data_IF_738979833273
#
_entry.id   IF_738979833273
#
_cell.length_a   1.000
_cell.length_b   1.000
_cell.length_c   1.000
_cell.angle_alpha   90.00
_cell.angle_beta   90.00
_cell.angle_gamma   90.00
#
_symmetry.space_group_name_H-M   'P 1'
#
loop_
_entity.id
_entity.type
_entity.pdbx_description
1 polymer ?
#
# COMPACT_ATOMS: atom_id res chain seq x y z
N UNK A 1 50.50 -126.70 42.04
CA UNK A 1 49.06 -126.61 42.92
C UNK A 1 48.85 -125.24 42.63
N UNK A 2 49.73 -124.27 41.61
CA UNK A 2 49.03 -122.93 41.32
C UNK A 2 48.09 -122.06 40.63
N UNK A 3 47.45 -122.88 39.93
CA UNK A 3 46.61 -122.81 38.85
C UNK A 3 45.34 -122.44 39.65
N UNK A 4 45.31 -122.82 40.61
CA UNK A 4 43.49 -123.03 41.12
C UNK A 4 42.97 -122.01 41.74
N UNK A 5 44.65 -121.13 42.69
CA UNK A 5 44.47 -119.91 43.53
C UNK A 5 44.59 -118.68 42.88
N UNK A 6 44.83 -118.74 41.95
CA UNK A 6 45.21 -117.40 40.83
C UNK A 6 43.73 -117.40 40.11
N UNK A 7 43.13 -118.33 39.52
CA UNK A 7 41.70 -118.17 39.03
C UNK A 7 40.85 -117.52 39.94
N UNK A 8 40.56 -118.66 41.45
CA UNK A 8 40.21 -117.77 42.30
C UNK A 8 40.42 -116.40 42.33
N UNK A 9 41.27 -115.86 42.27
CA UNK A 9 41.40 -114.02 42.43
C UNK A 9 40.77 -113.64 42.11
N UNK A 10 41.10 -113.65 40.62
CA UNK A 10 40.43 -113.13 38.96
C UNK A 10 38.85 -113.14 39.34
N UNK A 11 38.41 -113.92 39.26
CA UNK A 11 37.10 -114.48 39.46
C UNK A 11 36.25 -113.49 40.55
N UNK A 12 37.17 -113.43 41.86
CA UNK A 12 36.55 -112.55 43.26
C UNK A 12 36.55 -110.94 42.73
N UNK A 13 37.52 -110.52 41.86
CA UNK A 13 37.98 -109.17 41.37
C UNK A 13 36.28 -109.21 40.32
N UNK A 14 36.36 -110.18 39.82
CA UNK A 14 35.71 -109.71 38.56
C UNK A 14 33.86 -109.03 39.15
N UNK A 15 33.68 -110.20 39.93
CA UNK A 15 32.91 -110.27 40.98
C UNK A 15 32.62 -108.50 41.57
N UNK A 16 33.74 -108.84 42.34
CA UNK A 16 33.86 -107.30 43.36
C UNK A 16 33.63 -105.78 42.35
N UNK A 17 34.53 -105.96 41.08
CA UNK A 17 34.01 -105.34 39.88
C UNK A 17 32.61 -104.91 39.34
N UNK A 18 31.89 -105.99 39.06
CA UNK A 18 30.71 -106.08 38.48
C UNK A 18 29.29 -105.25 39.84
N UNK A 19 29.40 -105.58 41.05
CA UNK A 19 28.69 -105.27 42.09
C UNK A 19 29.20 -104.02 42.47
N UNK A 20 30.57 -103.06 42.49
CA UNK A 20 30.62 -102.10 42.41
C UNK A 20 30.55 -101.25 41.62
N UNK A 21 30.09 -101.16 40.47
CA UNK A 21 30.22 -100.81 38.86
C UNK A 21 28.00 -100.26 38.71
N UNK A 22 27.74 -101.39 39.95
CA UNK A 22 26.49 -101.62 40.33
C UNK A 22 25.72 -100.56 41.22
N UNK A 23 26.47 -100.23 42.13
CA UNK A 23 26.61 -99.62 43.50
C UNK A 23 26.08 -100.96 44.62
N UNK A 24 26.08 -101.94 44.34
CA UNK A 24 26.27 -102.86 45.31
C UNK A 24 27.21 -102.96 46.40
N UNK A 25 26.54 -103.83 47.55
CA UNK A 25 28.05 -103.70 48.30
C UNK A 25 28.83 -104.97 48.22
N UNK A 26 29.78 -104.79 48.09
CA UNK A 26 31.30 -105.56 48.09
C UNK A 26 31.67 -106.10 49.66
N UNK A 27 30.37 -107.06 49.88
CA UNK A 27 31.05 -107.72 51.23
C UNK A 27 31.09 -109.29 51.21
N UNK A 28 31.57 -109.71 51.61
CA UNK A 28 32.27 -111.46 51.51
C UNK A 28 31.41 -112.33 51.35
N UNK A 29 30.33 -111.63 51.85
CA UNK A 29 28.62 -112.93 51.87
C UNK A 29 28.04 -112.62 50.48
N UNK A 30 28.06 -111.31 50.11
CA UNK A 30 27.42 -111.57 48.98
C UNK A 30 28.51 -111.64 47.44
N UNK A 31 29.59 -111.61 47.94
CA UNK A 31 30.56 -111.93 46.41
C UNK A 31 30.57 -113.59 46.70
N UNK A 32 30.51 -113.88 47.72
CA UNK A 32 29.78 -115.80 48.16
C UNK A 32 28.88 -116.08 47.17
N UNK A 33 27.90 -115.21 47.26
CA UNK A 33 26.31 -115.83 46.69
C UNK A 33 26.63 -115.48 44.81
N UNK A 34 27.54 -115.20 44.24
CA UNK A 34 27.66 -115.35 43.16
C UNK A 34 28.93 -115.84 42.85
N UNK A 35 29.33 -117.16 43.43
CA UNK A 35 30.69 -117.99 43.46
C UNK A 35 30.56 -119.48 43.72
N UNK A 36 29.41 -119.77 42.76
CA UNK A 36 28.53 -121.44 42.79
C UNK A 36 30.39 -122.70 43.36
N UNK A 37 31.13 -122.38 43.07
CA UNK A 37 32.12 -123.48 43.04
C UNK A 37 33.09 -123.59 44.27
N UNK A 38 32.29 -122.44 45.35
CA UNK A 38 33.39 -122.42 46.65
C UNK A 38 32.15 -121.85 47.45
N UNK A 39 32.30 -122.92 49.03
CA UNK A 39 31.73 -122.43 50.02
C UNK A 39 32.11 -121.64 51.12
N UNK A 40 33.61 -121.87 51.02
CA UNK A 40 34.16 -120.84 52.49
C UNK A 40 34.86 -119.45 52.86
N UNK A 41 33.98 -118.88 53.55
CA UNK A 41 33.80 -117.68 53.34
C UNK A 41 35.83 -117.38 54.08
N UNK A 42 36.56 -117.96 54.54
CA UNK A 42 37.88 -117.87 55.01
C UNK A 42 38.71 -117.79 53.42
N UNK A 43 38.11 -118.22 51.97
CA UNK A 43 38.77 -118.25 50.94
C UNK A 43 38.73 -117.03 50.25
N UNK A 44 37.80 -116.91 50.48
CA UNK A 44 37.51 -115.18 49.75
C UNK A 44 37.58 -114.16 50.34
N UNK A 45 37.63 -114.26 51.73
CA UNK A 45 37.73 -112.97 52.67
C UNK A 45 39.34 -112.48 52.08
N UNK A 46 40.25 -112.77 51.76
CA UNK A 46 41.55 -112.20 51.62
C UNK A 46 41.82 -111.26 50.45
N UNK A 47 40.79 -112.05 49.36
CA UNK A 47 40.68 -111.36 48.10
C UNK A 47 39.91 -110.08 47.74
N UNK A 48 38.61 -110.35 48.60
CA UNK A 48 37.81 -109.04 48.57
C UNK A 48 38.27 -107.72 49.46
N UNK A 49 39.26 -108.38 50.55
CA UNK A 49 40.20 -106.84 50.95
C UNK A 49 41.26 -106.64 50.75
N UNK A 50 41.74 -107.55 49.44
CA UNK A 50 42.83 -106.98 48.88
C UNK A 50 42.15 -106.12 47.72
N UNK A 51 41.05 -106.61 46.91
CA UNK A 51 40.36 -105.33 45.97
C UNK A 51 40.07 -103.75 46.77
N UNK A 52 39.28 -103.78 47.89
CA UNK A 52 38.67 -102.96 48.51
C UNK A 52 40.15 -102.31 49.11
N UNK A 53 41.29 -102.65 49.36
CA UNK A 53 42.56 -101.84 50.00
C UNK A 53 42.95 -101.10 47.87
N UNK A 54 42.99 -101.34 47.06
CA UNK A 54 43.21 -100.98 45.65
C UNK A 54 42.21 -100.01 45.52
N UNK A 55 41.20 -99.71 45.82
CA UNK A 55 39.91 -99.04 45.00
C UNK A 55 40.21 -97.59 46.30
N UNK A 56 40.71 -98.14 47.40
CA UNK A 56 41.04 -96.83 48.25
C UNK A 56 42.08 -95.84 47.87
N UNK A 57 43.47 -96.86 47.59
CA UNK A 57 44.81 -96.37 46.75
C UNK A 57 44.28 -95.77 45.39
N UNK A 58 43.39 -96.27 44.71
CA UNK A 58 43.40 -95.61 43.55
C UNK A 58 42.64 -93.94 43.31
N UNK A 59 41.64 -93.94 44.89
CA UNK A 59 40.38 -92.87 45.04
C UNK A 59 41.83 -91.89 45.23
N UNK A 60 42.59 -91.82 46.22
CA UNK A 60 43.37 -90.83 47.00
C UNK A 60 44.34 -90.39 45.63
N UNK A 61 44.54 -91.62 44.67
CA UNK A 61 45.61 -90.97 43.48
C UNK A 61 44.58 -90.03 42.93
N UNK A 62 44.07 -90.64 42.14
CA UNK A 62 42.53 -89.91 41.71
C UNK A 62 42.51 -88.26 42.09
N UNK A 63 42.29 -88.16 43.59
CA UNK A 63 42.06 -87.16 44.25
C UNK A 63 43.63 -86.35 44.26
N UNK A 64 44.94 -86.86 44.69
CA UNK A 64 46.03 -86.02 44.28
C UNK A 64 46.53 -85.64 43.24
N UNK A 65 46.17 -86.13 41.92
CA UNK A 65 46.11 -85.33 40.75
C UNK A 65 45.39 -84.67 40.17
N UNK A 66 44.02 -83.98 40.62
CA UNK A 66 43.30 -82.97 40.50
C UNK A 66 43.35 -82.03 41.51
N UNK A 67 44.14 -82.01 42.61
CA UNK A 67 44.67 -80.94 43.56
C UNK A 67 45.53 -79.56 43.13
N UNK A 68 44.52 -79.01 42.25
CA UNK A 68 45.25 -77.19 42.18
C UNK A 68 45.67 -76.89 43.17
N UNK A 69 47.23 -76.32 43.04
CA UNK A 69 47.95 -75.49 44.06
C UNK A 69 47.01 -74.70 45.17
N UNK A 70 46.68 -74.11 46.31
CA UNK A 70 46.08 -74.03 47.24
C UNK A 70 46.49 -72.00 46.77
N UNK A 71 47.51 -71.97 46.82
CA UNK A 71 48.00 -71.06 45.98
C UNK A 71 47.55 -70.43 44.77
N UNK A 72 47.07 -71.30 43.82
CA UNK A 72 46.30 -71.21 42.16
C UNK A 72 45.04 -70.77 42.82
N UNK A 73 44.41 -71.49 43.86
CA UNK A 73 43.20 -71.30 43.94
C UNK A 73 42.75 -69.92 44.56
N UNK A 74 43.94 -69.35 45.92
CA UNK A 74 44.08 -68.36 46.29
C UNK A 74 43.75 -66.98 44.98
N UNK A 75 44.76 -67.45 44.54
CA UNK A 75 44.71 -66.17 43.31
C UNK A 75 43.71 -66.21 41.84
N UNK A 76 43.21 -67.41 41.61
CA UNK A 76 41.63 -67.11 41.26
C UNK A 76 40.38 -66.44 42.08
N UNK A 77 40.33 -66.84 43.27
CA UNK A 77 39.60 -65.71 44.16
C UNK A 77 39.81 -64.54 44.24
N UNK A 78 41.02 -64.22 44.33
CA UNK A 78 41.18 -62.93 44.34
C UNK A 78 41.16 -62.22 43.28
N UNK A 79 41.48 -62.58 42.38
CA UNK A 79 41.20 -62.06 40.47
C UNK A 79 39.90 -62.20 40.49
N UNK A 80 38.81 -63.14 40.93
CA UNK A 80 37.13 -63.09 40.49
C UNK A 80 36.69 -61.61 41.39
N UNK A 81 37.12 -61.67 42.68
CA UNK A 81 37.26 -60.43 43.96
C UNK A 81 37.25 -59.29 43.14
N UNK A 82 37.83 -59.02 42.49
CA UNK A 82 39.10 -57.77 41.57
C UNK A 82 37.96 -57.73 40.24
N UNK A 83 37.90 -58.68 39.52
CA UNK A 83 36.76 -58.48 38.71
C UNK A 83 35.32 -57.93 39.05
N UNK A 84 35.10 -58.40 40.07
CA UNK A 84 33.56 -58.38 40.70
C UNK A 84 33.53 -56.65 41.19
N UNK A 85 34.59 -56.42 41.88
CA UNK A 85 34.54 -54.84 41.92
C UNK A 85 34.71 -53.93 40.98
N UNK A 86 35.37 -53.84 40.03
CA UNK A 86 35.53 -53.51 38.78
C UNK A 86 34.31 -53.54 38.07
N UNK A 87 33.49 -54.61 37.94
CA UNK A 87 31.84 -54.86 37.58
C UNK A 87 31.07 -53.90 38.42
N UNK A 88 31.28 -54.23 39.30
CA UNK A 88 29.75 -53.57 40.87
C UNK A 88 30.56 -51.76 40.30
N UNK A 89 31.76 -51.60 40.16
CA UNK A 89 31.97 -49.97 40.13
C UNK A 89 31.91 -49.24 38.65
N UNK A 90 31.96 -50.59 37.87
CA UNK A 90 31.68 -49.75 36.56
C UNK A 90 29.93 -49.92 36.32
N UNK A 91 28.80 -50.45 36.99
CA UNK A 91 27.62 -50.54 37.03
C UNK A 91 27.17 -49.44 37.48
N UNK A 92 27.77 -48.92 39.06
CA UNK A 92 27.53 -47.91 39.35
C UNK A 92 27.65 -46.58 38.59
N UNK A 93 28.80 -46.54 38.26
CA UNK A 93 29.68 -45.31 37.03
C UNK A 93 28.54 -44.99 36.02
N UNK A 94 28.18 -46.09 35.36
CA UNK A 94 26.89 -45.98 34.37
C UNK A 94 25.53 -45.97 34.90
N UNK A 95 25.31 -46.13 36.02
CA UNK A 95 24.00 -45.82 36.31
C UNK A 95 23.97 -44.28 37.16
N UNK A 96 25.14 -43.50 37.80
CA UNK A 96 25.08 -42.25 37.72
C UNK A 96 24.80 -41.55 36.56
N UNK A 97 25.42 -42.20 35.52
CA UNK A 97 25.86 -41.04 34.11
C UNK A 97 24.05 -40.97 33.59
N UNK A 98 23.39 -42.42 33.64
CA UNK A 98 21.84 -42.77 33.31
C UNK A 98 21.21 -41.54 34.16
N UNK A 99 21.28 -41.37 35.29
CA UNK A 99 20.13 -40.81 36.53
C UNK A 99 20.77 -38.77 36.00
N UNK A 100 21.99 -38.62 35.45
CA UNK A 100 22.46 -37.37 35.18
C UNK A 100 21.92 -37.17 33.76
N UNK A 101 21.63 -38.06 33.09
CA UNK A 101 20.95 -37.66 31.59
C UNK A 101 19.19 -37.45 31.85
N UNK A 102 19.06 -38.72 33.16
CA UNK A 102 17.35 -38.11 33.36
C UNK A 102 17.12 -36.97 33.40
N UNK A 103 17.91 -36.28 34.61
CA UNK A 103 17.68 -35.13 35.42
C UNK A 103 17.73 -33.96 34.30
N UNK A 104 18.75 -33.76 33.27
CA UNK A 104 18.91 -32.83 32.36
C UNK A 104 17.64 -33.01 31.56
N UNK A 105 17.31 -34.44 30.63
CA UNK A 105 16.59 -34.73 30.13
C UNK A 105 14.87 -34.14 30.46
N UNK A 106 14.85 -34.14 31.80
CA UNK A 106 13.33 -34.35 32.58
C UNK A 106 13.19 -32.48 32.65
N UNK A 107 14.90 -31.68 33.16
CA UNK A 107 14.95 -30.12 33.45
C UNK A 107 14.39 -29.56 31.72
N UNK A 108 15.21 -30.34 30.69
CA UNK A 108 14.72 -29.84 29.44
C UNK A 108 13.39 -30.09 29.17
N UNK A 109 12.45 -30.57 29.15
CA UNK A 109 11.79 -31.11 28.87
C UNK A 109 10.55 -30.12 29.85
N UNK A 110 10.95 -29.20 31.21
CA UNK A 110 10.20 -28.64 31.55
C UNK A 110 10.33 -27.20 31.12
N UNK A 111 11.69 -27.19 30.74
CA UNK A 111 12.05 -25.59 29.89
C UNK A 111 11.30 -25.59 28.42
N UNK A 112 10.89 -26.79 27.75
CA UNK A 112 10.34 -26.59 26.52
C UNK A 112 8.86 -26.69 26.37
N UNK A 113 8.44 -27.48 28.17
CA UNK A 113 6.77 -27.67 28.32
C UNK A 113 6.59 -25.81 28.63
N UNK A 114 7.36 -24.80 29.35
CA UNK A 114 6.90 -23.53 30.00
C UNK A 114 7.51 -22.76 28.99
N UNK A 115 8.03 -22.85 27.12
CA UNK A 115 8.07 -22.29 26.63
C UNK A 115 6.85 -22.02 25.57
N UNK A 116 6.48 -23.24 25.44
CA UNK A 116 5.40 -23.58 24.43
C UNK A 116 4.51 -22.90 25.54
N UNK A 117 4.00 -22.87 26.60
CA UNK A 117 2.77 -22.08 26.91
C UNK A 117 2.71 -20.72 26.82
N UNK A 118 3.97 -20.70 27.23
CA UNK A 118 4.36 -18.59 27.36
C UNK A 118 3.85 -18.49 25.51
N UNK A 119 4.40 -19.18 24.44
CA UNK A 119 4.47 -19.01 22.99
C UNK A 119 3.05 -18.86 22.83
N UNK A 120 1.99 -20.23 23.11
CA UNK A 120 0.78 -20.06 23.00
C UNK A 120 -0.25 -18.69 23.44
N UNK A 121 0.08 -18.49 24.75
CA UNK A 121 -0.59 -17.65 24.92
C UNK A 121 -0.56 -15.99 24.03
N UNK A 122 0.91 -15.87 23.61
CA UNK A 122 1.37 -14.82 22.97
C UNK A 122 0.82 -15.09 21.58
N UNK A 123 0.64 -16.04 20.91
CA UNK A 123 -0.03 -16.64 19.88
C UNK A 123 -2.04 -16.04 20.18
N UNK A 124 -2.54 -16.22 20.69
CA UNK A 124 -3.60 -16.06 21.04
C UNK A 124 -3.86 -14.00 21.45
N UNK A 125 -3.20 -13.91 22.28
CA UNK A 125 -3.16 -12.19 22.51
C UNK A 125 -2.96 -11.71 20.97
N UNK A 126 -2.10 -11.86 20.19
CA UNK A 126 -1.29 -11.68 18.81
C UNK A 126 -2.37 -11.42 17.96
N UNK A 127 -3.37 -12.98 17.98
CA UNK A 127 -4.83 -13.19 17.14
C UNK A 127 -5.85 -12.22 17.47
N UNK A 128 -6.31 -11.91 18.85
CA UNK A 128 -7.12 -11.04 19.50
C UNK A 128 -6.61 -9.46 18.87
N UNK A 129 -5.69 -9.33 18.63
CA UNK A 129 -5.14 -8.03 18.56
C UNK A 129 -5.38 -7.63 16.90
N UNK A 130 -5.13 -9.15 15.97
CA UNK A 130 -4.95 -8.68 14.49
C UNK A 130 -6.64 -8.50 14.50
N UNK A 131 -7.66 -9.29 15.01
CA UNK A 131 -8.73 -9.40 15.08
C UNK A 131 -9.16 -7.78 14.94
N UNK A 132 -9.09 -7.35 16.51
CA UNK A 132 -9.38 -5.89 16.11
C UNK A 132 -8.79 -4.98 15.52
N UNK A 133 -7.58 -4.96 15.24
CA UNK A 133 -6.87 -4.36 14.06
C UNK A 133 -7.92 -4.29 12.67
N UNK A 134 -8.04 -5.63 12.48
CA UNK A 134 -8.88 -5.73 11.02
C UNK A 134 -10.52 -4.99 11.34
N UNK A 135 -10.85 -4.84 12.44
CA UNK A 135 -12.26 -4.50 12.52
C UNK A 135 -11.98 -2.76 12.52
N UNK A 136 -11.00 -2.37 13.32
CA UNK A 136 -10.52 -0.88 13.17
C UNK A 136 -10.73 -0.12 11.68
N UNK A 137 -9.88 -0.89 10.88
CA UNK A 137 -9.68 -0.84 9.64
C UNK A 137 -10.34 -0.54 8.66
N UNK A 138 -11.39 -1.74 8.47
CA UNK A 138 -13.21 -1.59 8.10
C UNK A 138 -13.53 -0.77 8.97
N UNK A 139 -13.37 -0.24 9.93
CA UNK A 139 -14.46 1.16 10.59
C UNK A 139 -14.18 2.24 9.63
N UNK A 140 -13.10 2.15 9.18
CA UNK A 140 -11.96 3.71 9.19
C UNK A 140 -12.69 3.52 7.37
N UNK A 141 -11.98 2.31 6.98
CA UNK A 141 -12.69 2.10 5.12
C UNK A 141 -14.17 3.00 5.23
N UNK A 142 -14.79 2.18 5.84
CA UNK A 142 -16.18 2.63 5.56
C UNK A 142 -16.37 4.67 6.23
N UNK A 143 -15.90 4.92 7.20
CA UNK A 143 -15.77 6.50 8.06
C UNK A 143 -15.12 7.24 6.60
N UNK A 144 -14.05 6.54 5.69
CA UNK A 144 -13.43 7.32 4.56
C UNK A 144 -13.89 7.44 3.39
N UNK A 145 -15.12 6.39 3.09
CA UNK A 145 -15.96 6.47 1.55
C UNK A 145 -17.38 7.39 2.18
N UNK A 146 -17.83 7.19 3.62
CA UNK A 146 -18.69 8.16 3.70
C UNK A 146 -18.54 9.49 3.68
N UNK A 147 -16.94 10.02 4.08
CA UNK A 147 -16.50 11.31 4.08
C UNK A 147 -16.35 11.76 2.52
N UNK A 148 -16.01 10.42 1.61
CA UNK A 148 -15.62 10.94 0.11
C UNK A 148 -16.96 11.05 -0.65
N UNK A 149 -18.28 10.40 -0.13
CA UNK A 149 -19.58 10.78 -0.56
C UNK A 149 -20.20 12.25 -0.10
N UNK A 150 -19.89 12.62 1.10
CA UNK A 150 -19.90 14.21 1.47
C UNK A 150 -19.35 14.90 0.85
N UNK A 151 -18.25 14.74 0.38
CA UNK A 151 -17.35 15.66 -0.13
C UNK A 151 -18.25 16.03 -1.22
N UNK A 152 -18.53 15.03 -2.02
CA UNK A 152 -18.76 14.90 -3.86
C UNK A 152 -20.19 15.63 -3.68
N UNK A 153 -21.12 15.08 -2.65
CA UNK A 153 -22.49 15.77 -2.38
C UNK A 153 -22.54 17.25 -2.36
N UNK A 154 -21.67 17.49 -1.55
CA UNK A 154 -21.58 19.10 -1.79
C UNK A 154 -21.01 20.23 -2.64
N UNK A 155 -19.59 19.18 -3.28
CA UNK A 155 -19.00 19.85 -4.07
C UNK A 155 -20.10 19.64 -5.33
N UNK A 156 -20.56 18.47 -5.65
CA UNK A 156 -22.05 19.01 -6.89
C UNK A 156 -22.87 20.04 -6.25
N UNK A 157 -23.09 20.36 -5.31
CA UNK A 157 -24.46 21.43 -5.46
C UNK A 157 -23.29 22.72 -5.21
N UNK A 158 -22.05 22.82 -4.85
CA UNK A 158 -21.39 23.88 -5.20
C UNK A 158 -21.25 24.33 -6.80
N UNK A 159 -20.67 23.21 -7.60
CA UNK A 159 -20.43 23.54 -9.06
C UNK A 159 -22.00 23.66 -9.22
N UNK A 160 -23.22 23.32 -9.14
CA UNK A 160 -24.48 23.78 -10.09
C UNK A 160 -24.95 24.59 -9.10
N UNK A 161 -24.68 25.30 -8.19
CA UNK A 161 -24.76 26.38 -7.67
C UNK A 161 -24.06 27.77 -8.67
N UNK A 162 -22.75 27.20 -8.42
CA UNK A 162 -21.74 28.46 -9.34
C UNK A 162 -22.32 28.33 -11.01
N UNK A 163 -22.77 26.88 -11.55
CA UNK A 163 -23.29 27.15 -13.22
C UNK A 163 -24.24 27.64 -13.28
N UNK A 164 -25.22 28.17 -12.26
CA UNK A 164 -26.37 28.90 -12.44
C UNK A 164 -26.40 29.99 -12.38
N UNK A 165 -25.01 30.40 -11.24
CA UNK A 165 -24.50 32.26 -11.36
C UNK A 165 -24.03 32.63 -12.54
N UNK A 166 -23.46 31.61 -13.06
CA UNK A 166 -23.00 31.66 -14.23
C UNK A 166 -23.72 32.06 -15.72
N UNK A 167 -24.79 31.27 -15.74
CA UNK A 167 -25.60 31.61 -16.82
C UNK A 167 -26.63 32.61 -16.70
N UNK A 168 -26.91 32.91 -15.13
CA UNK A 168 -27.60 34.10 -14.92
C UNK A 168 -26.52 35.34 -15.43
N UNK A 169 -25.21 35.41 -15.25
CA UNK A 169 -24.41 36.44 -15.50
C UNK A 169 -24.36 36.69 -17.16
N UNK A 170 -24.17 35.49 -17.30
CA UNK A 170 -24.67 35.21 -19.36
C UNK A 170 -24.95 36.03 -19.61
N UNK A 171 -26.66 35.96 -19.50
CA UNK A 171 -27.98 36.04 -19.40
C UNK A 171 -27.93 37.85 -19.47
N UNK A 172 -27.53 38.35 -18.28
CA UNK A 172 -27.37 39.69 -18.18
C UNK A 172 -26.32 40.69 -19.13
N UNK A 173 -25.08 39.63 -19.09
CA UNK A 173 -24.01 40.43 -20.35
C UNK A 173 -24.63 40.63 -21.11
N UNK A 174 -25.36 39.83 -22.18
CA UNK A 174 -26.38 39.57 -23.40
C UNK A 174 -26.99 40.48 -23.62
N UNK A 175 -27.98 40.83 -22.31
CA UNK A 175 -28.88 41.98 -22.51
C UNK A 175 -27.99 43.38 -22.81
N UNK A 176 -27.05 43.36 -21.57
CA UNK A 176 -26.69 44.58 -21.98
C UNK A 176 -25.47 44.74 -23.32
N UNK A 177 -24.79 43.70 -23.64
CA UNK A 177 -24.36 43.92 -25.37
C UNK A 177 -25.67 44.47 -25.97
N UNK A 178 -26.84 43.65 -26.21
CA UNK A 178 -27.58 43.83 -27.18
C UNK A 178 -28.07 45.46 -26.78
N UNK A 179 -28.17 45.39 -25.63
CA UNK A 179 -28.63 47.61 -25.27
C UNK A 179 -27.62 48.53 -25.61
N UNK A 180 -26.71 47.89 -25.81
CA UNK A 180 -25.25 49.28 -25.94
C UNK A 180 -25.00 49.11 -27.29
N UNK A 181 -25.56 47.89 -28.43
CA UNK A 181 -25.77 48.01 -29.14
C UNK A 181 -26.38 48.95 -30.07
N UNK A 182 -28.13 48.73 -29.78
CA UNK A 182 -28.50 49.70 -29.71
C UNK A 182 -28.69 50.75 -29.21
N UNK A 183 -28.29 51.40 -28.08
CA UNK A 183 -27.86 52.79 -28.39
C UNK A 183 -26.25 53.63 -29.12
N UNK A 184 -25.73 52.31 -29.47
CA UNK A 184 -24.53 52.80 -30.49
C UNK A 184 -25.60 53.06 -31.54
N UNK A 185 -26.29 52.36 -32.15
CA UNK A 185 -27.05 52.82 -33.37
C UNK A 185 -27.97 54.21 -33.40
N UNK A 186 -28.94 54.08 -32.21
CA UNK A 186 -29.42 55.23 -32.03
C UNK A 186 -28.13 57.29 -31.83
N UNK A 187 -27.11 56.49 -31.22
CA UNK A 187 -26.22 57.96 -30.62
C UNK A 187 -25.60 57.99 -32.68
N UNK A 188 -25.47 56.83 -33.23
CA UNK A 188 -25.05 56.89 -34.50
C UNK A 188 -26.35 57.68 -35.49
N UNK A 189 -27.24 57.68 -35.26
CA UNK A 189 -28.24 57.81 -36.09
C UNK A 189 -29.00 59.54 -35.37
N UNK A 190 -28.63 60.36 -34.63
CA UNK A 190 -28.76 61.32 -33.82
C UNK A 190 -27.46 62.41 -34.37
N UNK A 191 -26.27 61.72 -34.50
CA UNK A 191 -25.23 62.53 -35.30
C UNK A 191 -25.25 62.74 -36.36
N UNK A 192 -25.85 61.38 -37.33
CA UNK A 192 -25.99 61.97 -38.70
C UNK A 192 -26.78 63.34 -39.09
N UNK A 193 -28.18 62.93 -38.13
CA UNK A 193 -29.44 64.11 -38.36
C UNK A 193 -28.72 65.45 -37.81
N UNK A 194 -27.79 65.80 -36.76
CA UNK A 194 -27.14 66.98 -36.22
C UNK A 194 -26.42 67.30 -37.31
N UNK A 195 -25.39 66.42 -37.98
CA UNK A 195 -25.26 66.80 -38.98
C UNK A 195 -25.55 67.46 -39.97
N UNK A 196 -26.76 66.69 -40.26
CA UNK A 196 -27.83 67.05 -41.58
C UNK A 196 -28.65 68.93 -40.76
N UNK A 197 -28.75 69.11 -39.48
CA UNK A 197 -29.34 70.15 -39.50
C UNK A 197 -28.30 71.28 -39.73
N UNK A 198 -27.02 70.46 -38.64
CA UNK A 198 -25.92 71.95 -38.92
C UNK A 198 -25.75 72.46 -40.52
N UNK A 199 -25.76 71.71 -41.75
CA UNK A 199 -25.76 71.83 -42.82
C UNK A 199 -26.90 73.19 -43.20
N UNK A 200 -28.29 72.15 -43.06
CA UNK A 200 -29.22 72.99 -43.43
C UNK A 200 -29.18 74.40 -42.88
N UNK A 201 -28.73 74.75 -41.70
CA UNK A 201 -28.47 76.16 -40.85
C UNK A 201 -27.69 76.56 -41.46
N UNK A 202 -26.42 76.24 -41.53
CA UNK A 202 -25.24 76.78 -42.96
C UNK A 202 -25.88 77.42 -44.03
N UNK A 203 -26.47 76.46 -44.86
CA UNK A 203 -27.52 77.24 -45.88
C UNK A 203 -28.42 78.41 -45.73
N UNK A 204 -29.32 78.14 -45.11
CA UNK A 204 -30.09 79.29 -44.32
C UNK A 204 -29.09 80.37 -43.66
N UNK A 205 -28.23 80.44 -43.47
CA UNK A 205 -27.54 81.48 -43.39
C UNK A 205 -26.68 82.22 -44.51
N UNK A 206 -26.36 81.33 -45.26
CA UNK A 206 -25.70 81.50 -46.41
C UNK A 206 -26.54 82.69 -47.72
N UNK A 207 -28.16 81.69 -47.17
CA UNK A 207 -28.95 82.64 -48.06
C UNK A 207 -29.61 83.53 -47.83
N UNK A 208 -29.47 83.83 -46.18
CA UNK A 208 -30.02 84.82 -45.61
C UNK A 208 -28.57 86.31 -46.21
N UNK A 209 -27.62 85.89 -45.73
CA UNK A 209 -26.29 86.96 -46.85
C UNK A 209 -27.10 87.37 -47.94
N UNK A 210 -26.72 86.34 -48.91
CA UNK A 210 -27.59 86.48 -50.12
C UNK A 210 -28.53 87.38 -50.27
N UNK A 211 -29.55 87.22 -49.64
CA UNK A 211 -31.19 87.95 -49.29
C UNK A 211 -30.28 89.63 -49.21
N UNK A 212 -29.28 89.99 -47.94
CA UNK A 212 -28.90 91.08 -47.32
C UNK A 212 -28.58 91.85 -48.46
N UNK A 213 -26.85 91.10 -49.29
CA UNK A 213 -26.59 91.76 -50.11
C UNK A 213 -27.39 92.23 -51.30
N UNK A 214 -28.28 91.62 -51.65
CA UNK A 214 -29.31 92.06 -52.94
C UNK A 214 -30.20 92.64 -52.51
N UNK A 215 -30.70 93.22 -50.95
CA UNK A 215 -31.15 94.46 -50.71
C UNK A 215 -30.53 95.40 -50.81
N UNK A 216 -29.12 95.40 -50.43
CA UNK A 216 -27.75 96.56 -50.08
C UNK A 216 -28.05 96.87 -51.28
N UNK A 217 -27.65 96.15 -52.52
CA UNK A 217 -27.84 96.59 -53.82
C UNK A 217 -28.89 97.39 -54.44
N UNK A 218 -30.04 96.78 -54.07
CA UNK A 218 -31.25 97.11 -54.80
C UNK A 218 -31.29 98.57 -54.12
N UNK A 219 -30.69 99.17 -52.73
CA UNK A 219 -30.87 100.23 -52.44
C UNK A 219 -29.86 101.10 -52.93
N UNK A 220 -28.96 100.97 -53.10
CA UNK A 220 -27.78 101.61 -53.64
C UNK A 220 -28.35 102.30 -55.40
N UNK A 221 -28.85 101.48 -55.68
CA UNK A 221 -29.45 101.01 -57.32
C UNK A 221 -30.60 102.41 -57.17
N UNK A 222 -31.61 102.31 -56.27
CA UNK A 222 -32.65 103.17 -55.71
C UNK A 222 -32.05 104.59 -55.60
N UNK A 223 -30.88 104.82 -55.00
CA UNK A 223 -30.41 105.99 -54.54
C UNK A 223 -29.75 107.12 -55.53
N UNK A 224 -29.42 105.70 -56.33
CA UNK A 224 -28.64 106.02 -57.57
C UNK A 224 -29.56 106.84 -58.86
N UNK A 225 -30.68 105.95 -58.99
CA UNK A 225 -32.11 106.14 -60.15
C UNK A 225 -32.22 107.88 -58.69
N UNK A 226 -32.80 107.86 -58.31
CA UNK A 226 -33.11 109.20 -57.26
C UNK A 226 -32.09 110.71 -57.44
N UNK A 227 -31.06 110.06 -57.51
CA UNK A 227 -30.31 111.06 -57.80
C UNK A 227 -30.80 112.04 -59.69
N UNK A 228 -30.20 110.58 -60.00
CA UNK A 228 -30.76 110.84 -61.83
C UNK A 228 -31.82 111.29 -62.13
N UNK A 229 -32.97 111.17 -61.49
CA UNK A 229 -34.36 111.59 -61.18
C UNK A 229 -34.55 113.09 -60.68
N UNK A 230 -33.15 113.63 -59.57
CA UNK A 230 -33.13 114.91 -59.10
C UNK A 230 -32.54 115.95 -59.72
N UNK A 231 -31.50 114.70 -61.02
CA UNK A 231 -30.43 115.92 -62.24
C UNK A 231 -31.54 115.94 -63.44
N UNK A 232 -32.75 115.34 -63.59
CA UNK A 232 -33.52 115.37 -64.42
C UNK A 232 -34.66 116.16 -64.50
N UNK A 233 -35.09 116.60 -62.90
CA UNK A 233 -36.08 117.64 -62.33
C UNK A 233 -35.31 118.84 -62.59
N UNK A 234 -33.76 119.23 -61.96
CA UNK A 234 -33.47 120.31 -62.44
C UNK A 234 -33.36 120.72 -64.07
N UNK A 235 -32.51 119.78 -65.04
CA UNK A 235 -33.05 119.85 -66.24
C UNK A 235 -33.94 120.67 -66.69
N UNK A 236 -35.43 119.90 -65.89
CA UNK A 236 -36.65 120.36 -66.80
C UNK A 236 -37.10 121.60 -66.45
N UNK A 237 -36.60 121.92 -64.89
CA UNK A 237 -36.86 123.37 -64.52
C UNK A 237 -36.27 124.38 -65.50
N UNK A 238 -34.82 124.45 -65.75
CA UNK A 238 -34.04 124.42 -66.49
C UNK A 238 -34.85 125.11 -67.87
N UNK A 239 -35.28 124.19 -68.38
CA UNK A 239 -35.86 124.23 -69.29
C UNK A 239 -37.35 125.42 -69.15
N UNK A 240 -37.96 125.12 -68.19
CA UNK A 240 -39.30 125.75 -67.94
C UNK A 240 -38.61 127.26 -68.19
N UNK A 241 -37.83 127.74 -66.83
CA UNK A 241 -37.09 129.23 -67.38
C UNK A 241 -36.10 129.60 -68.62
N UNK A 242 -36.20 128.72 -69.34
CA UNK A 242 -35.51 129.29 -70.65
C UNK A 242 -37.20 129.18 -71.60
N UNK A 243 -38.23 128.37 -71.45
CA UNK A 243 -39.33 128.52 -72.27
C UNK A 243 -40.02 130.00 -71.95
N UNK A 244 -40.02 129.99 -70.30
CA UNK A 244 -40.59 131.53 -69.79
C UNK A 244 -39.59 132.55 -70.45
N UNK A 245 -38.54 132.49 -70.54
CA UNK A 245 -37.79 133.87 -71.44
C UNK A 245 -37.86 133.86 -72.72
N UNK A 246 -38.36 132.62 -73.60
CA UNK A 246 -38.73 132.89 -74.61
C UNK A 246 -39.81 133.40 -74.92
N UNK A 247 -40.74 133.06 -73.88
CA UNK A 247 -42.20 133.51 -73.41
C UNK A 247 -42.35 135.33 -73.66
N UNK A 248 -41.26 136.00 -72.39
CA UNK A 248 -40.89 136.69 -72.49
C UNK A 248 -40.67 138.06 -73.68
N UNK A 249 -39.55 137.19 -74.45
CA UNK A 249 -39.13 137.57 -75.58
C UNK A 249 -40.02 137.27 -76.87
N UNK A 250 -40.80 136.35 -76.81
CA UNK A 250 -42.05 136.63 -77.72
C UNK A 250 -43.22 138.10 -77.25
N UNK A 251 -43.34 137.94 -75.95
CA UNK A 251 -44.05 138.95 -75.23
C UNK A 251 -43.31 140.86 -76.42
N UNK A 252 -41.85 140.71 -75.91
CA UNK A 252 -41.27 141.56 -76.27
C UNK A 252 -41.26 142.09 -77.54
N UNK A 253 -41.07 140.67 -78.54
CA UNK A 253 -41.35 141.12 -80.00
C UNK A 253 -42.94 141.41 -80.48
N UNK A 254 -43.55 141.39 -79.74
CA UNK A 254 -45.02 141.54 -79.75
C UNK A 254 -45.53 143.32 -79.21
N UNK A 255 -44.33 143.23 -78.40
CA UNK A 255 -44.53 144.94 -78.36
C UNK A 255 -43.65 145.78 -78.99
N UNK A 256 -42.75 145.40 -79.65
CA UNK A 256 -41.86 145.97 -80.68
C UNK A 256 -42.32 146.41 -81.79
N UNK A 257 -43.20 145.16 -82.54
CA UNK A 257 -44.22 145.11 -83.87
C UNK A 257 -45.41 146.15 -83.77
N UNK A 258 -46.39 146.30 -82.18
CA UNK A 258 -47.12 147.08 -81.91
C UNK A 258 -46.37 148.64 -81.74
N UNK A 259 -45.39 148.68 -81.33
CA UNK A 259 -44.45 150.28 -81.20
C UNK A 259 -44.19 150.84 -82.63
N UNK A 260 -43.68 149.94 -83.79
CA UNK A 260 -43.32 149.96 -85.12
C UNK A 260 -44.85 150.16 -86.17
N UNK A 261 -45.81 149.85 -85.52
CA UNK A 261 -46.98 150.45 -86.26
C UNK A 261 -47.96 151.45 -86.10
N UNK A 262 -47.45 152.34 -85.03
CA UNK A 262 -47.69 153.60 -84.25
C UNK A 262 -46.96 154.96 -84.62
N UNK A 263 -45.81 155.02 -85.55
CA UNK A 263 -45.28 156.14 -85.65
C UNK A 263 -45.58 156.46 -87.32
N UNK A 264 -46.09 155.78 -87.95
CA UNK A 264 -46.33 155.62 -89.61
C UNK A 264 -47.80 156.18 -89.51
N UNK A 265 -48.82 156.54 -88.74
CA UNK A 265 -50.05 157.65 -89.09
C UNK A 265 -49.80 158.79 -88.30
#
# INVERSE_FOLDING_TARGET
MTNKTQNLKEQVFAVCNRLHENGENCSVRRVLSEIDSHSSTSSIHPYVKEWQQRRLEEVENKTKQFQLSERLLGALVEEAEIMNDKALKHEKDKTSTFELLLEDAEANVQMLQKKLTSSSVQVDDLQTSNVSLKNEVEVMKQAQDAYKQKIDAKSAVLINKYRQELEVANKVSATQVTELTSLRVANAELRASLSQLEKQLIAQQQQQRSIFDKNQLLQNEKTELAKNVAVLLARVEELDKFNGSIELLQQSFKKHISTKNKTDM
#
